data_IF_215506894365
#
_entry.id   IF_215506894365
#
_cell.length_a   1.000
_cell.length_b   1.000
_cell.length_c   1.000
_cell.angle_alpha   90.00
_cell.angle_beta   90.00
_cell.angle_gamma   90.00
#
_symmetry.space_group_name_H-M   'P 1'
#
loop_
_entity.id
_entity.type
_entity.pdbx_description
1 polymer ?
#
# COMPACT_ATOMS: atom_id res chain seq x y z
N UNK A 1 -35.38 62.05 -14.30
CA UNK A 1 -34.71 62.31 -13.73
C UNK A 1 -34.68 60.48 -12.70
N UNK A 2 -33.48 59.53 -13.10
CA UNK A 2 -32.07 59.30 -13.60
C UNK A 2 -32.23 57.45 -13.56
N UNK A 3 -31.33 57.27 -15.07
CA UNK A 3 -31.22 55.75 -15.09
C UNK A 3 -30.22 55.65 -14.24
N UNK A 4 -30.44 53.94 -13.59
CA UNK A 4 -29.26 54.17 -12.85
C UNK A 4 -29.17 52.33 -13.54
N UNK A 5 -28.20 52.20 -14.85
CA UNK A 5 -27.46 50.89 -15.14
C UNK A 5 -26.65 50.62 -14.17
N UNK A 6 -27.13 49.30 -13.62
CA UNK A 6 -25.98 48.19 -12.92
C UNK A 6 -24.93 47.77 -14.07
N UNK A 7 -23.71 47.93 -14.43
CA UNK A 7 -23.06 47.52 -14.72
C UNK A 7 -22.10 46.35 -14.02
N UNK A 8 -22.31 45.29 -14.65
CA UNK A 8 -21.50 43.91 -14.02
C UNK A 8 -20.53 44.24 -14.78
N UNK A 9 -19.09 44.06 -13.83
CA UNK A 9 -18.07 44.07 -14.00
C UNK A 9 -17.73 42.60 -14.07
N UNK A 10 -17.49 41.66 -15.20
CA UNK A 10 -17.51 40.06 -15.21
C UNK A 10 -15.62 40.55 -15.28
N UNK A 11 -15.05 40.36 -13.65
CA UNK A 11 -13.38 40.26 -13.99
C UNK A 11 -13.56 38.88 -14.23
N UNK A 12 -13.00 38.88 -15.74
CA UNK A 12 -12.66 37.62 -16.20
C UNK A 12 -11.10 37.26 -15.17
N UNK A 13 -10.69 36.73 -14.70
CA UNK A 13 -9.77 36.01 -13.17
C UNK A 13 -9.01 35.52 -14.83
N UNK A 14 -7.93 35.24 -15.34
CA UNK A 14 -6.99 34.30 -16.02
C UNK A 14 -6.04 33.89 -14.83
N UNK A 15 -7.26 32.42 -14.47
CA UNK A 15 -6.02 31.88 -13.76
C UNK A 15 -4.97 31.44 -14.73
N UNK A 16 -3.67 31.17 -14.36
CA UNK A 16 -2.28 30.94 -15.10
C UNK A 16 -2.76 29.55 -14.87
N UNK A 17 -3.06 28.65 -15.95
CA UNK A 17 -2.93 27.31 -16.42
C UNK A 17 -1.58 26.67 -15.74
N UNK A 18 -1.14 26.75 -14.45
CA UNK A 18 0.16 25.99 -14.32
C UNK A 18 0.36 24.71 -15.17
N UNK A 19 1.84 25.07 -16.03
CA UNK A 19 1.92 23.89 -16.65
C UNK A 19 2.18 22.46 -15.72
N UNK A 20 2.19 21.56 -16.71
CA UNK A 20 2.18 20.22 -15.34
C UNK A 20 3.32 19.34 -15.45
N UNK A 21 4.17 19.17 -14.45
CA UNK A 21 5.48 18.77 -14.23
C UNK A 21 5.16 17.58 -14.52
N UNK A 22 6.48 16.33 -15.14
CA UNK A 22 6.83 15.04 -15.64
C UNK A 22 5.93 14.57 -14.44
N UNK A 23 5.46 13.53 -15.03
CA UNK A 23 4.57 12.10 -14.47
C UNK A 23 3.23 12.88 -13.81
N UNK A 24 2.82 14.26 -14.13
CA UNK A 24 1.08 14.74 -14.00
C UNK A 24 0.28 14.78 -14.89
N UNK A 25 -1.35 14.03 -14.30
CA UNK A 25 -2.27 14.15 -15.29
C UNK A 25 -2.61 15.16 -16.18
N UNK A 26 -2.57 15.03 -17.47
CA UNK A 26 -2.49 16.27 -18.63
C UNK A 26 -4.00 15.63 -19.29
N UNK A 27 -4.46 14.42 -18.88
CA UNK A 27 -5.96 14.16 -19.47
C UNK A 27 -6.52 12.74 -18.90
N UNK A 28 -7.63 12.73 -19.72
CA UNK A 28 -8.60 11.29 -19.29
C UNK A 28 -9.97 11.91 -19.19
N UNK A 29 -10.80 10.82 -19.14
CA UNK A 29 -12.35 10.92 -19.24
C UNK A 29 -12.95 11.45 -17.87
N UNK A 30 -13.06 12.61 -17.99
CA UNK A 30 -13.29 13.53 -16.61
C UNK A 30 -12.99 14.11 -15.84
N UNK A 31 -11.44 14.72 -16.74
CA UNK A 31 -10.34 15.12 -16.06
C UNK A 31 -10.70 16.47 -16.70
N UNK A 32 -10.79 17.26 -15.26
CA UNK A 32 -10.90 19.44 -15.58
C UNK A 32 -10.00 20.05 -15.39
N UNK A 33 -8.60 19.25 -14.85
CA UNK A 33 -7.42 20.14 -14.94
C UNK A 33 -6.47 20.09 -16.09
N UNK A 34 -5.53 21.23 -16.04
CA UNK A 34 -4.99 21.39 -16.93
C UNK A 34 -4.48 20.40 -18.18
N UNK A 35 -4.30 20.70 -19.28
CA UNK A 35 -4.01 19.81 -20.32
C UNK A 35 -2.26 19.89 -20.89
N UNK A 36 -2.09 21.05 -20.45
CA UNK A 36 -0.27 21.09 -20.65
C UNK A 36 0.31 21.10 -19.89
N UNK A 37 1.49 20.44 -20.62
CA UNK A 37 3.02 19.87 -20.01
C UNK A 37 3.94 20.85 -19.67
N UNK A 38 4.87 20.55 -18.72
CA UNK A 38 5.90 21.52 -18.78
C UNK A 38 7.13 21.23 -20.16
N UNK A 39 7.89 22.66 -20.27
CA UNK A 39 8.55 22.58 -21.28
C UNK A 39 9.46 21.34 -21.56
N UNK A 40 9.37 20.76 -22.81
CA UNK A 40 10.45 19.80 -23.18
C UNK A 40 9.53 18.20 -22.87
N UNK A 41 7.93 18.02 -22.50
CA UNK A 41 7.17 17.44 -21.68
C UNK A 41 5.94 17.02 -23.29
N UNK A 42 5.52 16.07 -23.43
CA UNK A 42 4.30 16.29 -23.80
C UNK A 42 3.35 15.30 -23.15
N UNK A 43 2.14 15.49 -23.58
CA UNK A 43 0.54 14.40 -22.56
C UNK A 43 0.54 13.36 -23.55
N UNK A 44 1.53 12.18 -22.80
CA UNK A 44 0.76 10.89 -23.72
C UNK A 44 -0.18 10.26 -22.82
N UNK A 45 -0.91 9.85 -24.06
CA UNK A 45 -1.79 8.44 -23.55
C UNK A 45 -2.11 7.47 -22.50
N UNK A 46 -1.90 7.40 -21.95
CA UNK A 46 -1.96 5.71 -21.24
C UNK A 46 -3.57 4.70 -21.73
N UNK A 47 -4.36 5.48 -20.83
CA UNK A 47 -5.59 4.65 -21.36
C UNK A 47 -6.96 5.94 -21.44
N UNK A 48 -8.28 5.60 -21.19
CA UNK A 48 -9.45 6.06 -21.98
C UNK A 48 -9.53 7.52 -20.34
N UNK A 49 -9.09 6.87 -19.33
CA UNK A 49 -9.42 7.81 -18.28
C UNK A 49 -7.91 8.46 -17.21
N UNK A 50 -6.90 8.29 -18.60
CA UNK A 50 -5.73 8.87 -17.87
C UNK A 50 -4.69 8.94 -18.95
N UNK A 51 -4.04 10.48 -19.30
CA UNK A 51 -2.74 10.73 -20.00
C UNK A 51 -2.00 11.45 -19.23
N UNK A 52 -0.77 11.31 -19.29
CA UNK A 52 0.61 11.60 -18.28
C UNK A 52 1.50 12.44 -18.83
N UNK A 53 1.72 13.86 -18.42
CA UNK A 53 3.17 14.22 -18.78
C UNK A 53 4.81 13.28 -18.97
N UNK A 54 4.97 13.32 -20.28
CA UNK A 54 6.23 12.54 -20.69
C UNK A 54 7.05 13.12 -21.26
N UNK A 55 8.32 13.27 -21.05
CA UNK A 55 9.86 13.06 -21.95
C UNK A 55 9.32 12.84 -23.09
N UNK A 56 9.47 13.77 -23.92
CA UNK A 56 9.74 13.03 -25.59
C UNK A 56 10.74 12.96 -26.25
N UNK A 57 11.75 12.39 -25.89
CA UNK A 57 12.63 11.66 -27.14
C UNK A 57 12.58 12.25 -28.58
N UNK A 58 13.64 12.95 -28.91
CA UNK A 58 12.87 13.82 -30.49
C UNK A 58 13.72 13.08 -30.66
N UNK A 59 13.49 11.74 -31.49
CA UNK A 59 13.92 10.65 -32.45
C UNK A 59 12.50 11.75 -33.66
N UNK A 60 13.21 12.36 -34.30
CA UNK A 60 12.75 13.08 -35.60
C UNK A 60 12.55 11.98 -36.50
N UNK A 61 10.96 11.38 -36.91
CA UNK A 61 10.49 11.22 -38.28
C UNK A 61 9.81 12.32 -38.90
N UNK A 62 9.83 12.35 -39.82
CA UNK A 62 8.70 13.48 -41.00
C UNK A 62 7.64 12.85 -41.23
N UNK A 63 6.58 13.62 -41.20
CA UNK A 63 5.13 13.61 -41.32
C UNK A 63 4.92 13.25 -42.77
N UNK A 64 3.91 12.47 -42.78
CA UNK A 64 3.03 12.51 -44.13
C UNK A 64 1.53 12.67 -43.99
N UNK A 65 0.58 13.27 -43.71
CA UNK A 65 -0.65 13.09 -44.20
C UNK A 65 -1.25 12.57 -45.62
N UNK A 66 -2.81 12.06 -45.61
CA UNK A 66 -3.63 11.74 -46.49
C UNK A 66 -4.58 10.95 -46.41
N UNK A 67 -5.71 12.07 -46.65
CA UNK A 67 -6.88 11.59 -46.98
C UNK A 67 -6.74 10.78 -47.85
N UNK A 68 -8.50 9.91 -48.23
CA UNK A 68 -8.92 9.68 -49.28
C UNK A 68 -10.03 8.52 -49.50
N UNK A 69 -10.86 8.57 -49.52
CA UNK A 69 -12.35 7.76 -49.94
C UNK A 69 -11.69 6.60 -51.43
N UNK A 70 -11.84 5.83 -51.44
CA UNK A 70 -12.47 4.43 -52.26
C UNK A 70 -12.88 3.23 -52.20
N UNK A 71 -14.02 2.82 -53.00
CA UNK A 71 -15.01 1.63 -52.83
C UNK A 71 -14.02 0.49 -53.37
N UNK A 72 -14.34 -1.10 -52.91
CA UNK A 72 -14.69 -2.30 -53.92
C UNK A 72 -15.78 -3.72 -52.78
N UNK A 73 -15.88 -3.88 -53.79
CA UNK A 73 -16.92 -5.45 -53.52
C UNK A 73 -16.99 -6.44 -52.92
N UNK A 74 -17.78 -6.80 -51.99
CA UNK A 74 -18.66 -7.69 -52.00
C UNK A 74 -17.27 -9.21 -51.97
N UNK A 75 -17.56 -10.00 -50.96
CA UNK A 75 -18.12 -11.26 -51.24
C UNK A 75 -18.46 -11.98 -49.76
N UNK A 76 -19.30 -12.34 -49.71
CA UNK A 76 -20.10 -13.48 -48.05
C UNK A 76 -19.81 -14.53 -48.57
N UNK A 77 -18.63 -15.17 -47.41
CA UNK A 77 -18.54 -16.54 -47.19
C UNK A 77 -19.07 -16.83 -46.01
N UNK A 78 -20.19 -17.23 -46.24
CA UNK A 78 -21.13 -18.28 -45.02
C UNK A 78 -20.16 -19.18 -44.34
N UNK A 79 -19.44 -18.78 -43.09
CA UNK A 79 -18.53 -20.21 -42.08
C UNK A 79 -19.45 -20.05 -40.33
N UNK A 80 -20.08 -21.20 -40.93
CA UNK A 80 -20.62 -21.43 -39.50
C UNK A 80 -19.37 -21.92 -38.71
N UNK A 81 -19.64 -20.72 -37.44
CA UNK A 81 -18.65 -20.92 -36.71
C UNK A 81 -19.38 -21.70 -35.24
N UNK A 82 -19.31 -22.85 -34.63
CA UNK A 82 -19.74 -23.73 -33.66
C UNK A 82 -19.73 -22.63 -32.53
N UNK A 83 -20.10 -22.32 -32.05
CA UNK A 83 -20.60 -21.29 -30.73
C UNK A 83 -19.65 -22.53 -29.14
N UNK A 84 -18.37 -22.78 -28.98
CA UNK A 84 -18.10 -23.87 -28.14
C UNK A 84 -17.78 -22.80 -26.90
N UNK A 85 -18.86 -22.93 -25.82
CA UNK A 85 -18.95 -22.60 -24.71
C UNK A 85 -18.08 -22.70 -23.84
N UNK A 86 -17.36 -21.40 -23.70
CA UNK A 86 -15.94 -21.37 -23.00
C UNK A 86 -16.87 -21.78 -21.11
N UNK A 87 -16.76 -22.75 -20.70
CA UNK A 87 -16.81 -23.03 -19.46
C UNK A 87 -16.12 -22.05 -18.86
N UNK A 88 -16.71 -21.54 -18.20
CA UNK A 88 -16.15 -20.25 -17.08
C UNK A 88 -15.42 -20.99 -16.04
N UNK A 89 -14.09 -21.11 -16.24
CA UNK A 89 -13.07 -21.71 -15.71
C UNK A 89 -13.13 -20.79 -14.23
N UNK A 90 -13.92 -21.63 -12.86
CA UNK A 90 -14.00 -21.01 -11.29
C UNK A 90 -12.87 -20.29 -11.30
N UNK A 91 -12.36 -19.41 -10.60
CA UNK A 91 -11.26 -18.52 -10.62
C UNK A 91 -10.41 -19.84 -9.53
N UNK A 92 -9.41 -20.51 -9.59
CA UNK A 92 -9.00 -20.94 -8.82
C UNK A 92 -8.62 -20.95 -7.28
N UNK A 93 -9.61 -21.09 -6.40
CA UNK A 93 -9.43 -20.70 -5.02
C UNK A 93 -8.05 -21.26 -4.52
N UNK A 94 -7.19 -20.04 -4.54
CA UNK A 94 -5.69 -20.53 -4.46
C UNK A 94 -5.28 -21.14 -3.23
N UNK A 95 -5.26 -22.12 -2.63
CA UNK A 95 -5.13 -22.94 -1.40
C UNK A 95 -3.37 -22.70 -1.28
N UNK A 96 -2.42 -21.72 -1.94
CA UNK A 96 -1.00 -21.69 -1.38
C UNK A 96 -0.73 -20.26 -0.78
N UNK A 97 0.44 -20.60 -0.17
CA UNK A 97 1.21 -19.07 0.60
C UNK A 97 2.33 -18.38 -0.53
N UNK A 98 1.87 -16.98 -0.77
CA UNK A 98 2.58 -16.38 -1.67
C UNK A 98 4.04 -16.59 -0.75
N UNK A 99 4.94 -16.54 -2.01
CA UNK A 99 6.41 -16.62 -1.67
C UNK A 99 7.01 -15.50 -2.50
N UNK A 100 8.63 -15.68 -2.37
CA UNK A 100 9.36 -15.02 -3.09
C UNK A 100 10.13 -15.83 -4.02
N UNK A 101 10.36 -15.21 -5.95
CA UNK A 101 11.52 -15.40 -6.26
C UNK A 101 12.44 -14.51 -6.97
N UNK A 102 13.83 -14.24 -6.37
CA UNK A 102 14.23 -13.05 -7.02
C UNK A 102 13.47 -12.24 -6.32
N UNK A 103 13.10 -10.61 -7.18
CA UNK A 103 12.25 -9.65 -6.67
C UNK A 103 10.95 -9.79 -7.20
N UNK A 104 10.64 -11.24 -7.62
CA UNK A 104 8.56 -11.38 -7.71
C UNK A 104 8.02 -12.15 -6.70
N UNK A 105 6.97 -11.34 -6.75
CA UNK A 105 5.98 -12.38 -5.72
C UNK A 105 5.76 -14.04 -6.42
N UNK A 106 5.26 -14.84 -5.73
CA UNK A 106 5.21 -16.03 -6.79
C UNK A 106 3.51 -17.16 -5.55
N UNK A 107 3.18 -17.74 -6.82
CA UNK A 107 2.05 -18.44 -5.89
C UNK A 107 1.78 -19.66 -6.69
N UNK A 108 2.50 -20.79 -5.89
CA UNK A 108 2.10 -21.94 -6.36
C UNK A 108 3.12 -22.22 -7.46
N UNK A 109 4.02 -21.61 -7.63
CA UNK A 109 5.30 -21.72 -8.70
C UNK A 109 5.02 -20.40 -9.95
N UNK A 110 4.04 -19.46 -9.52
CA UNK A 110 3.59 -18.80 -10.42
C UNK A 110 3.57 -17.22 -10.23
N UNK A 111 4.49 -16.37 -11.58
CA UNK A 111 4.10 -15.19 -10.92
C UNK A 111 3.17 -14.22 -9.98
N UNK A 112 3.08 -14.25 -9.01
CA UNK A 112 1.64 -13.34 -8.34
C UNK A 112 2.21 -11.81 -8.26
N UNK A 113 0.86 -11.08 -9.15
CA UNK A 113 1.10 -9.93 -9.27
C UNK A 113 -0.01 -9.27 -8.04
N UNK A 114 0.53 -8.04 -7.14
CA UNK A 114 0.52 -7.56 -5.85
C UNK A 114 -0.78 -6.27 -6.91
N UNK A 115 -1.98 -6.70 -7.06
CA UNK A 115 -2.27 -5.48 -7.02
C UNK A 115 -3.00 -5.04 -5.78
N UNK A 116 -3.16 -3.84 -4.99
CA UNK A 116 -3.11 -3.92 -3.39
C UNK A 116 -3.68 -2.85 -2.97
N UNK A 117 -4.64 -2.19 -1.73
CA UNK A 117 -5.10 -1.66 -1.65
C UNK A 117 -4.84 -1.70 0.49
N UNK A 118 -5.43 -0.15 0.85
CA UNK A 118 -5.06 -0.53 2.17
C UNK A 118 -6.53 -0.02 3.24
N UNK A 119 -7.07 -1.14 3.66
CA UNK A 119 -8.33 -0.74 4.75
C UNK A 119 -8.40 -0.91 6.19
N UNK A 120 -7.60 0.09 7.38
CA UNK A 120 -7.37 -0.09 8.36
C UNK A 120 -8.10 -0.17 9.19
N UNK A 121 -9.52 -0.08 8.66
CA UNK A 121 -10.56 -0.20 9.29
C UNK A 121 -11.87 -1.57 8.99
N UNK A 122 -10.89 -2.28 8.29
CA UNK A 122 -11.66 -3.46 7.50
C UNK A 122 -12.64 -4.04 8.89
N UNK A 123 -11.85 -4.41 9.89
CA UNK A 123 -12.71 -5.12 11.16
C UNK A 123 -13.16 -4.28 11.99
N UNK A 124 -13.19 -3.19 11.95
CA UNK A 124 -13.86 -1.72 12.78
C UNK A 124 -15.55 -1.48 12.09
N UNK A 125 -15.72 -2.26 11.05
CA UNK A 125 -17.47 -2.19 10.58
C UNK A 125 -18.23 -2.95 11.29
N UNK A 126 -19.65 -2.35 11.30
CA UNK A 126 -20.25 -2.53 12.32
C UNK A 126 -21.22 -4.03 12.03
N UNK A 127 -21.02 -3.84 10.83
CA UNK A 127 -21.53 -5.61 10.44
C UNK A 127 -20.75 -6.50 9.91
N UNK A 128 -20.83 -7.97 9.64
CA UNK A 128 -20.05 -9.31 8.73
C UNK A 128 -20.65 -8.73 7.60
N UNK A 129 -21.79 -8.20 7.20
CA UNK A 129 -22.35 -8.21 5.84
C UNK A 129 -21.67 -7.15 5.30
N UNK A 130 -21.15 -6.03 5.61
CA UNK A 130 -20.34 -4.92 5.58
C UNK A 130 -18.90 -5.57 5.37
N UNK A 131 -18.48 -6.13 5.68
CA UNK A 131 -16.81 -6.68 5.67
C UNK A 131 -17.07 -7.63 4.35
N UNK A 132 -18.02 -8.71 4.42
CA UNK A 132 -17.94 -9.69 3.17
C UNK A 132 -18.36 -8.69 1.90
N UNK A 133 -19.41 -7.64 1.79
CA UNK A 133 -19.34 -6.98 0.84
C UNK A 133 -18.48 -6.05 0.66
N UNK A 134 -17.60 -5.49 1.29
CA UNK A 134 -16.15 -4.67 1.20
C UNK A 134 -14.66 -5.80 0.47
N UNK A 135 -15.04 -7.54 1.01
CA UNK A 135 -14.48 -7.57 0.27
C UNK A 135 -14.69 -8.50 -1.42
N UNK A 136 -16.27 -8.77 -1.78
CA UNK A 136 -16.52 -8.85 -2.20
C UNK A 136 -16.72 -7.16 -3.74
N UNK A 137 -16.16 -6.60 -3.74
CA UNK A 137 -15.95 -5.29 -4.23
C UNK A 137 -14.93 -5.14 -4.72
N UNK A 138 -13.66 -5.42 -3.90
CA UNK A 138 -12.29 -5.73 -4.06
C UNK A 138 -12.11 -6.30 -5.16
N UNK A 139 -12.34 -7.59 -4.81
CA UNK A 139 -12.68 -9.08 -5.78
C UNK A 139 -13.12 -8.56 -7.00
N UNK A 140 -14.39 -7.62 -7.59
CA UNK A 140 -15.09 -7.62 -8.28
C UNK A 140 -13.94 -6.26 -8.88
N UNK A 141 -13.28 -5.25 -8.57
CA UNK A 141 -12.34 -4.68 -9.39
C UNK A 141 -10.86 -4.98 -9.33
N UNK A 142 -11.16 -6.46 -9.34
CA UNK A 142 -9.54 -6.95 -9.91
C UNK A 142 -8.42 -6.75 -8.57
N UNK A 143 -8.57 -6.26 -7.65
CA UNK A 143 -7.72 -6.62 -6.44
C UNK A 143 -7.45 -7.99 -5.87
N UNK A 144 -6.38 -8.15 -5.16
CA UNK A 144 -5.58 -9.60 -5.09
C UNK A 144 -4.73 -9.83 -3.54
N UNK A 145 -4.41 -8.32 -3.70
CA UNK A 145 -4.21 -8.33 -2.21
C UNK A 145 -4.68 -7.14 -0.95
N UNK A 146 -5.06 -6.69 0.09
CA UNK A 146 -5.70 -5.66 0.55
C UNK A 146 -4.47 -5.87 2.33
N UNK A 147 -4.43 -4.76 2.60
CA UNK A 147 -3.59 -4.30 3.63
C UNK A 147 -4.54 -3.90 4.82
N UNK A 148 -4.41 -4.24 6.22
CA UNK A 148 -5.74 -4.16 7.03
C UNK A 148 -4.70 -4.44 8.27
N UNK A 149 -5.18 -3.66 9.45
CA UNK A 149 -4.62 -3.33 11.44
C UNK A 149 -5.26 -4.78 11.72
N UNK A 150 -4.49 -5.57 12.08
CA UNK A 150 -4.26 -6.95 13.02
C UNK A 150 -4.43 -6.61 14.25
N UNK A 151 -3.75 -5.44 14.73
CA UNK A 151 -3.81 -4.59 15.85
C UNK A 151 -5.08 -3.52 16.68
N UNK A 152 -5.63 -3.58 18.03
CA UNK A 152 -5.91 -2.41 18.40
C UNK A 152 -6.27 -2.53 19.80
N UNK A 153 -5.15 -1.69 20.68
CA UNK A 153 -4.47 -1.72 21.63
C UNK A 153 -5.60 -0.51 22.70
N UNK A 154 -5.73 -0.70 23.74
CA UNK A 154 -7.06 -0.16 24.13
C UNK A 154 -6.04 -0.32 26.09
N UNK A 155 -6.72 0.74 26.68
CA UNK A 155 -6.44 0.89 28.19
C UNK A 155 -8.28 1.10 28.82
N UNK A 156 -9.10 0.97 28.45
CA UNK A 156 -10.56 1.05 28.45
C UNK A 156 -10.94 0.23 27.05
N UNK A 157 -12.05 -0.61 27.57
CA UNK A 157 -12.61 -1.34 26.48
C UNK A 157 -13.60 -0.32 25.86
N UNK A 158 -13.78 -0.59 24.57
CA UNK A 158 -14.23 0.44 23.68
C UNK A 158 -14.67 -0.28 21.93
N UNK A 159 -15.86 -0.61 21.74
CA UNK A 159 -16.21 -1.33 20.25
C UNK A 159 -15.35 -2.39 20.43
N UNK A 160 -14.97 -2.21 18.83
CA UNK A 160 -14.20 -3.56 18.59
C UNK A 160 -12.41 -2.95 19.20
N UNK A 161 -11.79 -3.83 20.08
CA UNK A 161 -10.58 -4.31 20.70
C UNK A 161 -9.92 -5.40 20.32
N UNK A 162 -8.68 -5.71 20.32
CA UNK A 162 -8.01 -7.07 20.07
C UNK A 162 -7.30 -7.17 21.49
N UNK A 163 -6.72 -5.75 22.21
CA UNK A 163 -5.93 -6.22 23.52
C UNK A 163 -5.87 -5.10 24.32
N UNK A 164 -6.50 -5.34 25.53
CA UNK A 164 -7.11 -4.26 26.58
C UNK A 164 -5.73 -4.47 27.76
N UNK A 165 -4.87 -3.34 28.03
CA UNK A 165 -3.99 -3.18 29.10
C UNK A 165 -4.87 -2.66 30.19
N UNK A 166 -4.08 -3.38 31.49
CA UNK A 166 -4.73 -2.57 32.77
C UNK A 166 -3.11 -2.91 33.11
N UNK A 167 -2.76 -1.46 33.58
CA UNK A 167 -1.54 -1.91 34.32
C UNK A 167 -0.41 -2.45 33.24
N UNK A 168 0.30 -3.14 33.63
CA UNK A 168 1.57 -4.08 32.72
C UNK A 168 1.10 -5.55 32.41
N UNK A 169 -0.24 -5.61 32.46
CA UNK A 169 -1.19 -6.56 32.19
C UNK A 169 -1.75 -6.52 30.93
N UNK A 170 -1.50 -7.15 29.88
CA UNK A 170 -2.23 -7.08 28.71
C UNK A 170 -2.71 -8.36 28.09
N UNK A 171 -4.40 -7.96 28.04
CA UNK A 171 -5.46 -9.22 27.67
C UNK A 171 -6.03 -9.23 26.54
N UNK A 172 -5.85 -10.54 25.80
CA UNK A 172 -6.23 -10.47 24.19
C UNK A 172 -7.98 -10.65 24.43
N UNK A 173 -8.58 -10.00 23.56
CA UNK A 173 -9.51 -9.99 23.52
C UNK A 173 -10.26 -11.15 22.23
N UNK A 174 -10.52 -12.40 22.94
CA UNK A 174 -11.03 -13.64 21.48
C UNK A 174 -12.37 -13.28 21.12
N UNK A 175 -12.84 -12.43 22.12
CA UNK A 175 -14.39 -12.47 21.71
C UNK A 175 -14.89 -11.76 20.19
N UNK A 176 -16.64 -12.09 20.53
CA UNK A 176 -16.75 -11.24 18.95
C UNK A 176 -16.71 -9.98 19.03
N UNK A 177 -16.58 -9.05 19.28
CA UNK A 177 -15.77 -7.60 19.53
C UNK A 177 -14.37 -7.67 18.88
N UNK A 178 -13.55 -8.92 19.48
CA UNK A 178 -12.41 -8.53 19.29
C UNK A 178 -11.84 -9.88 17.88
N UNK A 179 -10.61 -10.56 18.26
CA UNK A 179 -10.41 -10.85 17.32
C UNK A 179 -11.41 -12.22 16.14
N UNK A 180 -12.41 -12.46 17.26
CA UNK A 180 -13.43 -13.50 16.41
C UNK A 180 -13.93 -11.95 15.17
N UNK A 181 -13.58 -11.15 15.27
CA UNK A 181 -14.17 -10.19 14.23
C UNK A 181 -12.96 -10.21 13.33
N UNK A 182 -12.14 -10.00 13.66
CA UNK A 182 -10.75 -10.27 12.52
C UNK A 182 -10.91 -11.74 11.72
N UNK A 183 -11.48 -12.56 12.10
CA UNK A 183 -11.80 -13.93 11.49
C UNK A 183 -12.68 -13.89 10.74
N UNK A 184 -13.10 -12.58 11.04
CA UNK A 184 -14.68 -12.78 9.80
C UNK A 184 -13.84 -11.76 8.51
N UNK A 185 -12.74 -10.95 8.55
CA UNK A 185 -12.00 -10.33 7.50
C UNK A 185 -10.91 -11.63 7.24
N UNK A 186 -10.46 -12.01 7.91
CA UNK A 186 -9.67 -13.18 7.00
C UNK A 186 -10.75 -14.53 6.58
N UNK A 187 -12.15 -14.90 6.77
CA UNK A 187 -12.78 -15.70 6.25
C UNK A 187 -12.98 -14.98 4.75
N UNK A 188 -13.40 -13.44 4.94
CA UNK A 188 -14.12 -12.63 3.23
C UNK A 188 -13.14 -12.88 2.92
N UNK A 189 -11.64 -12.28 2.83
CA UNK A 189 -10.66 -12.12 2.57
C UNK A 189 -10.59 -13.73 1.30
N UNK A 190 -10.19 -14.34 2.15
CA UNK A 190 -10.53 -16.22 2.06
C UNK A 190 -11.31 -16.75 0.91
N UNK A 191 -13.00 -16.36 0.85
CA UNK A 191 -13.82 -16.11 -0.21
C UNK A 191 -13.56 -15.43 -1.18
N UNK A 192 -13.38 -14.58 -1.12
CA UNK A 192 -12.76 -13.95 -2.61
C UNK A 192 -11.65 -13.60 -3.31
N UNK A 193 -10.50 -14.61 -2.64
CA UNK A 193 -9.05 -14.89 -3.10
C UNK A 193 -8.56 -14.14 -2.78
N UNK A 194 -8.37 -13.24 -2.16
CA UNK A 194 -7.96 -11.70 -1.72
C UNK A 194 -6.95 -12.11 -0.76
N UNK A 195 -5.60 -11.73 -1.05
CA UNK A 195 -4.73 -11.78 0.61
C UNK A 195 -4.41 -10.93 1.35
N UNK A 196 -4.24 -10.87 2.52
CA UNK A 196 -4.02 -10.23 3.64
C UNK A 196 -2.39 -9.61 3.89
N UNK A 197 -2.36 -8.74 4.09
CA UNK A 197 -1.26 -7.98 5.10
C UNK A 197 -1.59 -7.73 5.98
N UNK A 198 -1.36 -7.91 7.24
CA UNK A 198 -1.57 -7.55 8.74
C UNK A 198 -0.28 -6.98 9.43
N UNK A 199 -0.56 -5.89 9.96
CA UNK A 199 0.66 -5.20 10.86
C UNK A 199 -0.35 -5.96 12.27
N UNK A 200 0.95 -5.61 13.00
CA UNK A 200 0.85 -6.29 14.68
C UNK A 200 1.13 -4.75 15.38
N UNK A 201 1.20 -4.41 15.24
CA UNK A 201 1.23 -3.10 16.32
C UNK A 201 1.39 -1.87 15.00
N UNK A 202 1.32 -0.38 15.87
CA UNK A 202 1.50 0.97 15.17
C UNK A 202 2.52 1.74 15.57
N UNK A 203 3.01 2.05 15.24
CA UNK A 203 4.68 3.84 15.52
C UNK A 203 3.32 4.66 15.76
N UNK A 204 2.12 4.50 15.35
CA UNK A 204 1.48 6.46 15.67
C UNK A 204 0.63 5.50 17.02
N UNK A 205 -0.37 6.98 17.56
CA UNK A 205 -1.08 6.75 18.38
C UNK A 205 -2.50 6.06 18.07
N UNK A 206 -2.70 5.79 17.00
CA UNK A 206 -3.97 5.20 16.47
C UNK A 206 -4.37 3.91 16.72
N UNK A 207 -5.53 3.86 17.58
CA UNK A 207 -5.59 1.79 17.82
C UNK A 207 -4.88 1.77 19.19
N UNK A 208 -4.24 2.43 19.28
CA UNK A 208 -3.43 2.44 20.47
C UNK A 208 -1.38 2.49 20.32
N UNK A 209 -1.20 1.60 19.56
CA UNK A 209 0.11 1.55 18.79
C UNK A 209 1.15 1.28 20.10
N UNK A 210 2.42 1.50 19.90
CA UNK A 210 4.13 1.60 20.65
C UNK A 210 3.74 2.20 21.87
N UNK A 211 3.20 3.32 21.74
CA UNK A 211 3.13 3.89 23.14
C UNK A 211 1.87 3.97 23.86
N UNK A 212 1.12 2.63 24.19
CA UNK A 212 0.86 2.11 24.49
C UNK A 212 1.48 0.92 25.92
N UNK A 213 2.21 0.39 24.99
CA UNK A 213 3.12 -0.62 25.39
C UNK A 213 3.94 0.29 26.44
N UNK A 214 4.95 1.29 25.74
CA UNK A 214 5.85 1.96 26.52
C UNK A 214 5.31 2.40 27.96
N UNK A 215 4.09 2.99 27.60
CA UNK A 215 3.16 4.11 29.08
C UNK A 215 3.19 2.43 29.94
N UNK A 216 2.23 1.81 29.51
CA UNK A 216 2.11 0.16 30.19
C UNK A 216 2.93 -0.31 31.06
N UNK A 217 3.89 -1.13 30.06
CA UNK A 217 5.12 -1.84 30.32
C UNK A 217 6.01 -0.77 31.50
N UNK A 218 6.46 0.05 31.08
CA UNK A 218 7.66 0.73 31.58
C UNK A 218 6.94 2.12 32.77
N UNK A 219 6.10 2.63 31.98
CA UNK A 219 5.76 3.77 32.86
C UNK A 219 6.53 5.11 32.50
N UNK A 220 6.91 4.91 30.94
CA UNK A 220 7.49 6.14 30.06
C UNK A 220 6.62 6.72 28.51
N UNK A 221 7.05 7.86 28.64
CA UNK A 221 6.52 8.05 27.88
C UNK A 221 7.63 8.50 26.28
N UNK A 222 8.52 8.00 26.55
CA UNK A 222 9.72 7.59 25.48
C UNK A 222 9.45 6.52 25.02
N UNK A 223 8.60 7.09 23.62
CA UNK A 223 8.76 6.22 22.48
C UNK A 223 9.71 4.96 21.67
N UNK A 224 10.68 5.40 21.85
CA UNK A 224 11.94 4.39 21.61
C UNK A 224 11.94 3.38 22.65
N UNK A 225 11.42 3.31 23.46
CA UNK A 225 11.77 2.58 24.38
C UNK A 225 10.77 1.10 23.66
N UNK A 226 10.12 1.43 23.01
CA UNK A 226 9.18 0.38 22.19
C UNK A 226 10.16 -0.85 22.05
N UNK A 227 11.15 -0.37 21.12
CA UNK A 227 12.39 -1.69 20.60
C UNK A 227 13.26 -2.08 21.15
N UNK A 228 12.86 -2.34 22.82
CA UNK A 228 13.19 -2.91 23.69
C UNK A 228 12.70 -4.09 23.47
N UNK A 229 11.67 -4.28 23.37
CA UNK A 229 10.79 -5.47 23.44
C UNK A 229 10.36 -6.63 22.11
N UNK A 230 9.61 -7.22 22.41
CA UNK A 230 9.55 -8.61 20.98
C UNK A 230 8.26 -8.26 20.14
N UNK A 231 8.01 -7.42 19.24
CA UNK A 231 6.89 -7.07 18.49
C UNK A 231 7.07 -6.62 17.46
N UNK A 232 5.86 -6.58 16.34
CA UNK A 232 5.78 -6.21 14.93
C UNK A 232 5.07 -4.84 14.56
N UNK A 233 5.62 -4.00 13.83
CA UNK A 233 4.85 -2.35 13.59
C UNK A 233 4.69 -1.86 12.85
N UNK A 234 3.63 -1.11 12.20
CA UNK A 234 3.24 -0.31 11.46
C UNK A 234 4.34 0.91 11.48
N UNK A 235 4.88 1.16 10.30
CA UNK A 235 5.64 2.42 10.36
C UNK A 235 6.62 2.60 11.23
N UNK A 236 7.25 1.84 12.04
CA UNK A 236 8.29 2.14 12.61
C UNK A 236 9.15 3.13 12.51
N UNK A 237 9.62 3.92 13.49
CA UNK A 237 10.38 5.20 13.35
C UNK A 237 10.92 5.44 14.67
N UNK A 238 12.19 6.08 14.87
CA UNK A 238 12.80 6.55 16.44
C UNK A 238 12.51 8.13 16.69
N UNK A 239 11.40 8.39 15.86
CA UNK A 239 10.52 9.68 16.24
C UNK A 239 9.33 9.59 16.86
N UNK A 240 8.66 8.73 16.22
CA UNK A 240 6.92 8.24 16.65
C UNK A 240 6.14 9.28 16.35
N UNK A 241 5.01 9.22 17.25
CA UNK A 241 4.14 10.69 16.74
C UNK A 241 4.21 11.61 17.18
N UNK A 242 5.61 11.84 18.04
CA UNK A 242 5.56 12.92 18.85
C UNK A 242 7.04 13.63 18.09
N UNK A 243 7.23 13.28 17.00
CA UNK A 243 8.57 13.45 16.05
C UNK A 243 9.70 13.84 16.96
N UNK A 244 9.95 13.61 18.40
CA UNK A 244 10.58 13.59 19.33
C UNK A 244 12.10 12.61 19.30
N UNK A 245 12.80 12.72 19.37
CA UNK A 245 14.23 11.73 18.78
C UNK A 245 14.98 12.11 20.25
N UNK A 246 15.07 10.65 20.86
CA UNK A 246 15.48 10.01 22.05
C UNK A 246 17.41 10.41 22.13
N UNK A 247 17.88 10.09 20.76
CA UNK A 247 18.93 9.92 20.75
C UNK A 247 19.61 9.08 20.77
N UNK A 248 18.78 7.86 21.25
CA UNK A 248 19.71 6.66 21.69
C UNK A 248 18.98 5.19 20.61
N UNK A 249 17.93 5.61 19.73
CA UNK A 249 17.65 4.96 18.60
C UNK A 249 18.47 5.08 17.87
N UNK A 250 18.93 4.47 16.48
CA UNK A 250 19.46 4.63 15.88
C UNK A 250 19.01 3.44 14.34
N UNK A 251 19.16 3.48 13.34
CA UNK A 251 18.90 3.07 12.52
C UNK A 251 19.33 1.30 12.45
N UNK A 252 20.72 1.09 13.53
CA UNK A 252 21.22 -0.20 14.12
C UNK A 252 20.15 -0.57 14.97
N UNK A 253 19.04 0.18 15.75
CA UNK A 253 17.95 -0.24 16.93
C UNK A 253 17.41 -0.97 16.39
N UNK A 254 16.56 -0.16 14.64
CA UNK A 254 15.36 -0.76 14.19
C UNK A 254 15.60 -1.43 13.78
N UNK A 255 17.17 -1.63 12.76
CA UNK A 255 17.31 -3.13 12.02
C UNK A 255 17.28 -4.36 13.29
N UNK A 256 18.52 -4.09 14.16
CA UNK A 256 18.45 -5.88 14.67
C UNK A 256 16.78 -6.41 15.50
N UNK A 257 16.66 -4.67 16.22
CA UNK A 257 14.70 -5.03 16.63
C UNK A 257 13.97 -5.95 15.47
N UNK A 258 13.65 -5.63 13.94
CA UNK A 258 13.18 -6.29 13.11
C UNK A 258 13.95 -7.97 13.01
N UNK A 259 15.57 -8.16 12.93
CA UNK A 259 16.56 -9.38 13.31
C UNK A 259 15.69 -10.32 13.77
N UNK A 260 15.08 -9.52 15.07
CA UNK A 260 14.86 -10.02 16.39
C UNK A 260 13.23 -11.09 15.86
N UNK A 261 12.82 -10.00 15.76
CA UNK A 261 10.47 -10.45 15.79
C UNK A 261 10.65 -11.19 14.40
N UNK A 262 11.13 -10.92 13.25
CA UNK A 262 11.06 -11.90 12.02
C UNK A 262 11.56 -12.86 12.69
N UNK A 263 12.71 -13.57 12.99
CA UNK A 263 13.06 -14.45 13.68
C UNK A 263 12.02 -15.67 14.34
N UNK A 264 11.60 -14.56 15.90
CA UNK A 264 10.39 -15.10 16.27
C UNK A 264 9.54 -15.61 15.64
N UNK A 265 8.87 -14.55 14.61
CA UNK A 265 8.10 -14.80 13.98
C UNK A 265 7.88 -16.13 12.79
N UNK A 266 8.91 -16.30 12.31
CA UNK A 266 9.18 -17.55 11.48
C UNK A 266 9.91 -18.44 12.22
N UNK A 267 9.62 -18.91 13.49
CA UNK A 267 9.98 -19.65 14.70
C UNK A 267 8.45 -20.23 14.64
N UNK A 268 7.26 -19.22 14.87
CA UNK A 268 6.02 -19.34 15.04
C UNK A 268 5.05 -20.11 13.49
N UNK A 269 5.66 -19.57 12.54
CA UNK A 269 4.65 -19.46 11.34
C UNK A 269 6.04 -19.64 10.32
N UNK A 270 6.53 -20.55 9.89
CA UNK A 270 7.63 -20.93 8.92
C UNK A 270 7.30 -20.05 7.52
N UNK A 271 5.98 -20.31 6.91
CA UNK A 271 5.38 -20.48 6.10
C UNK A 271 5.20 -19.11 5.17
N UNK A 272 4.52 -18.60 6.25
CA UNK A 272 3.78 -16.68 5.62
C UNK A 272 5.28 -16.21 5.81
N UNK A 273 5.49 -14.90 4.43
CA UNK A 273 6.22 -14.10 4.20
C UNK A 273 6.33 -12.81 5.48
N UNK A 274 7.10 -12.51 6.02
CA UNK A 274 7.10 -11.51 6.86
C UNK A 274 8.14 -10.35 6.57
N UNK A 275 7.00 -9.05 6.99
CA UNK A 275 8.22 -7.72 6.31
C UNK A 275 7.84 -7.19 7.74
N UNK A 276 8.75 -5.89 7.51
CA UNK A 276 9.01 -5.10 8.82
C UNK A 276 7.44 -3.94 8.37
N UNK A 277 7.46 -3.21 7.22
CA UNK A 277 5.99 -2.37 7.21
C UNK A 277 6.45 -1.00 7.63
N UNK A 278 7.80 -0.51 7.34
CA UNK A 278 8.93 0.69 7.97
C UNK A 278 8.12 1.28 6.19
N UNK A 279 8.23 2.52 6.14
CA UNK A 279 8.06 3.38 4.55
C UNK A 279 9.02 3.91 3.79
N UNK A 280 10.05 2.55 3.83
CA UNK A 280 11.31 2.80 3.21
C UNK A 280 12.30 4.00 3.17
N UNK A 281 12.58 4.74 4.24
CA UNK A 281 13.81 5.89 4.73
C UNK A 281 15.02 4.99 4.21
N UNK A 282 16.02 5.58 3.23
CA UNK A 282 17.10 5.27 3.08
C UNK A 282 17.95 5.88 4.24
N UNK A 283 19.39 5.49 4.74
CA UNK A 283 20.62 5.98 5.03
C UNK A 283 21.73 6.55 4.54
N UNK A 284 21.72 6.88 3.48
CA UNK A 284 22.79 7.55 2.64
C UNK A 284 23.51 8.45 3.32
N UNK A 285 25.16 8.62 3.30
CA UNK A 285 25.51 9.91 3.98
C UNK A 285 25.70 10.83 3.01
N UNK A 286 24.82 11.36 1.93
CA UNK A 286 24.87 12.56 1.54
C UNK A 286 23.63 12.45 0.53
N UNK A 287 22.27 11.63 1.38
CA UNK A 287 21.20 11.94 0.53
C UNK A 287 20.50 12.76 0.91
N UNK A 288 19.74 13.81 -0.40
CA UNK A 288 19.12 14.90 -0.86
C UNK A 288 18.28 15.65 0.45
N UNK A 289 18.01 14.59 0.76
CA UNK A 289 16.78 15.36 1.54
C UNK A 289 16.12 14.28 3.04
N UNK A 290 15.40 14.42 3.33
CA UNK A 290 15.19 14.03 5.04
C UNK A 290 14.47 12.22 4.67
N UNK A 291 14.50 12.09 3.72
CA UNK A 291 14.00 10.14 3.52
C UNK A 291 14.98 9.38 3.08
N UNK A 292 16.09 10.33 3.08
CA UNK A 292 17.22 9.56 2.46
C UNK A 292 18.57 9.58 3.15
N UNK A 293 18.53 10.07 4.38
CA UNK A 293 19.16 10.83 5.55
C UNK A 293 19.40 10.38 6.50
N UNK A 294 18.83 8.91 7.03
CA UNK A 294 18.34 8.46 7.73
C UNK A 294 17.88 9.16 8.91
N UNK A 295 17.24 10.17 8.99
CA UNK A 295 16.99 11.18 10.30
C UNK A 295 15.59 10.51 10.85
N UNK A 296 14.70 9.29 10.08
CA UNK A 296 13.73 8.71 11.10
C UNK A 296 14.14 7.09 11.67
N UNK A 297 15.12 6.81 11.24
CA UNK A 297 15.60 5.45 12.22
C UNK A 297 15.36 4.51 11.24
N UNK A 298 15.43 4.97 10.10
CA UNK A 298 15.08 3.41 9.28
C UNK A 298 16.49 3.39 8.40
N UNK A 299 16.56 2.22 7.94
CA UNK A 299 17.87 1.98 7.08
C UNK A 299 17.27 0.87 6.19
N UNK A 300 17.07 1.39 4.72
CA UNK A 300 15.95 0.02 4.25
C UNK A 300 16.97 -0.82 3.50
N UNK A 301 18.20 -0.37 2.72
CA UNK A 301 18.66 -1.35 2.29
C UNK A 301 19.54 -2.21 2.96
N UNK A 302 19.80 -1.68 4.53
CA UNK A 302 20.24 -2.50 5.69
C UNK A 302 19.10 -3.38 6.07
N UNK A 303 17.60 -2.87 6.51
CA UNK A 303 16.74 -4.03 6.30
C UNK A 303 16.70 -5.27 5.34
N UNK A 304 16.55 -4.83 4.02
CA UNK A 304 16.33 -5.63 3.01
C UNK A 304 17.44 -6.69 3.15
N UNK A 305 18.56 -5.93 3.32
CA UNK A 305 20.02 -6.94 2.90
C UNK A 305 19.83 -8.16 4.05
N UNK A 306 19.78 -7.80 5.06
CA UNK A 306 19.99 -8.31 6.83
C UNK A 306 18.92 -9.41 6.75
N UNK A 307 17.43 -9.43 5.94
CA UNK A 307 16.53 -10.43 6.02
C UNK A 307 16.35 -10.84 4.57
N UNK A 308 17.10 -10.82 3.62
CA UNK A 308 17.55 -11.26 2.68
C UNK A 308 18.37 -12.12 2.23
N UNK A 309 18.80 -13.62 3.12
CA UNK A 309 19.46 -14.39 3.21
C UNK A 309 19.64 -15.79 1.47
N UNK A 310 19.98 -15.54 0.87
CA UNK A 310 19.53 -16.27 -0.21
C UNK A 310 19.66 -17.91 -0.55
N UNK A 311 19.64 -18.30 0.91
CA UNK A 311 19.75 -20.10 0.64
C UNK A 311 18.79 -20.78 2.20
N UNK A 312 17.80 -20.12 2.21
CA UNK A 312 16.63 -20.68 3.26
C UNK A 312 15.63 -20.86 1.78
N UNK A 313 14.68 -21.38 2.23
CA UNK A 313 13.41 -21.85 1.32
C UNK A 313 11.76 -21.01 2.12
N UNK A 314 12.93 -19.55 2.34
CA UNK A 314 11.81 -18.64 3.16
C UNK A 314 12.39 -17.31 3.22
N UNK A 315 11.86 -16.41 2.23
CA UNK A 315 12.50 -15.29 2.17
C UNK A 315 11.81 -14.16 2.96
N UNK A 316 12.41 -13.86 3.80
CA UNK A 316 12.40 -12.53 5.00
C UNK A 316 12.35 -11.17 4.37
N UNK A 317 11.57 -10.27 4.49
CA UNK A 317 11.50 -8.31 3.98
C UNK A 317 12.12 -8.58 2.55
N UNK A 318 10.58 -7.92 1.93
CA UNK A 318 10.60 -7.50 0.81
C UNK A 318 10.08 -6.22 0.41
N UNK A 319 10.92 -5.69 -0.78
CA UNK A 319 10.74 -4.54 -1.51
C UNK A 319 11.30 -4.26 -2.58
N UNK A 320 10.90 -3.79 -3.59
CA UNK A 320 11.63 -3.37 -4.91
C UNK A 320 12.44 -2.18 -4.81
N UNK A 321 14.15 -2.57 -5.06
CA UNK A 321 14.98 -1.18 -4.98
C UNK A 321 14.78 -0.18 -6.56
N UNK A 322 13.58 -0.54 -7.34
CA UNK A 322 13.34 0.62 -8.33
C UNK A 322 12.38 1.40 -8.11
N UNK A 323 11.66 1.26 -7.33
CA UNK A 323 10.08 2.05 -7.11
C UNK A 323 11.01 3.48 -6.34
N UNK A 324 10.27 4.46 -6.99
CA UNK A 324 9.85 5.99 -6.16
C UNK A 324 8.56 5.78 -5.23
N UNK A 325 9.29 7.06 -4.37
CA UNK A 325 8.26 6.79 -3.17
C UNK A 325 7.14 7.44 -2.92
N UNK A 326 6.67 7.66 -4.12
CA UNK A 326 4.84 8.08 -4.19
C UNK A 326 4.27 6.40 -4.00
N UNK A 327 4.91 5.21 -4.75
CA UNK A 327 4.80 4.12 -4.74
C UNK A 327 4.84 3.05 -3.80
N UNK A 328 5.64 3.58 -3.19
CA UNK A 328 5.96 3.05 -1.23
C UNK A 328 4.93 3.40 -0.88
N UNK A 329 4.74 4.60 -0.65
CA UNK A 329 3.27 5.07 0.27
C UNK A 329 2.11 3.80 0.38
N UNK A 330 1.75 3.38 -1.19
CA UNK A 330 0.70 2.88 -1.47
C UNK A 330 1.32 1.07 -1.14
N UNK A 331 2.20 0.76 -0.86
CA UNK A 331 2.74 -0.32 -0.31
C UNK A 331 3.58 -0.95 0.72
N UNK A 332 4.05 0.08 1.36
CA UNK A 332 5.35 -0.22 2.46
C UNK A 332 4.69 -0.35 3.97
N UNK A 333 4.07 -1.31 3.92
CA UNK A 333 3.28 -2.10 5.18
C UNK A 333 3.20 -3.33 5.64
N UNK A 334 4.43 -4.23 4.89
CA UNK A 334 4.18 -5.48 4.87
C UNK A 334 4.42 -6.20 6.02
N UNK A 335 3.33 -6.59 6.52
CA UNK A 335 3.61 -7.36 8.06
C UNK A 335 2.58 -8.54 7.91
N UNK A 336 2.98 -10.18 8.26
CA UNK A 336 2.34 -11.10 8.59
C UNK A 336 1.03 -11.46 7.88
N UNK A 337 1.12 -12.42 6.76
CA UNK A 337 -0.28 -12.46 6.12
C UNK A 337 -0.65 -14.47 7.29
N UNK A 338 -1.99 -14.18 6.85
CA UNK A 338 -2.50 -15.26 7.71
C UNK A 338 -3.78 -16.13 6.99
N UNK A 339 -3.61 -17.43 6.55
CA UNK A 339 -4.13 -18.16 5.47
C UNK A 339 -5.63 -17.31 4.85
#
# INVERSE_FOLDING_TARGET
MKSMLNAAIFASSLTPTLAIGQWGQCGGKGYAGSTACDSGLACVYQNDYYSQCLVVTSTTTNATPSTTMGPTSTTSKTTSTTITSTTSVAAPVSTGFVKTSGTKFTLNGSTFTVVGSNAYWMAQLSTSNDITQAFTDLKNAGFTTLRTWGFNDVTSPSGTYYQLWSGSTATVNTGADGLAKFDTVVAAAKAAGIRLIIALTNNWSDYGGMDVYVKQILGSSNHDLFYTGKELANEPRCKGSTGTWSGTCTTATITNWASEISAYIKSLDPNHLVGLGDEGFYNQANGPNYPYQGGEGIDFDANLSKHSIPNSSTPGLLDDPNRGQKSQRSISGRSIRIP
#
